data_IF_496312402143
#
_entry.id   IF_496312402143
#
_cell.length_a   1.000
_cell.length_b   1.000
_cell.length_c   1.000
_cell.angle_alpha   90.00
_cell.angle_beta   90.00
_cell.angle_gamma   90.00
#
_symmetry.space_group_name_H-M   'P 1'
#
loop_
_entity.id
_entity.type
_entity.pdbx_description
1 polymer ?
#
# COMPACT_ATOMS: atom_id res chain seq x y z
N UNK A 1 5.74 -14.39 -0.94
CA UNK A 1 5.63 -14.66 0.38
C UNK A 1 6.26 -13.46 1.24
N UNK A 2 5.50 -12.28 1.99
CA UNK A 2 6.21 -11.32 2.56
C UNK A 2 6.58 -12.08 3.92
N UNK A 3 8.24 -11.51 4.25
CA UNK A 3 8.96 -12.23 5.34
C UNK A 3 8.19 -12.07 6.38
N UNK A 4 8.32 -12.98 7.71
CA UNK A 4 7.72 -13.34 8.83
C UNK A 4 7.96 -12.23 9.65
N UNK A 5 7.71 -11.13 9.45
CA UNK A 5 7.72 -9.84 10.42
C UNK A 5 7.16 -10.34 11.64
N UNK A 6 7.75 -10.51 12.56
CA UNK A 6 7.05 -10.09 13.97
C UNK A 6 6.38 -9.02 13.88
N UNK A 7 4.62 -8.94 14.67
CA UNK A 7 3.75 -7.83 14.84
C UNK A 7 4.72 -6.84 15.32
N UNK A 8 5.12 -5.58 14.26
CA UNK A 8 5.78 -4.46 15.34
C UNK A 8 4.51 -3.47 15.40
N UNK A 9 4.79 -2.26 16.36
CA UNK A 9 3.95 -0.86 15.86
C UNK A 9 3.58 -0.32 14.71
N UNK A 10 5.00 -0.38 13.79
CA UNK A 10 5.50 0.04 12.86
C UNK A 10 5.10 -0.38 11.66
N UNK A 11 4.55 -1.88 11.44
CA UNK A 11 3.96 -2.96 10.61
C UNK A 11 2.51 -2.83 10.64
N UNK A 12 2.34 -2.57 12.12
CA UNK A 12 1.00 -2.28 12.42
C UNK A 12 0.12 -1.08 11.75
N UNK A 13 1.35 0.70 11.90
CA UNK A 13 0.70 1.92 11.32
C UNK A 13 0.61 1.55 9.93
N UNK A 14 1.92 0.83 9.44
CA UNK A 14 1.57 0.39 7.69
C UNK A 14 0.21 -0.43 7.33
N UNK A 15 -0.24 -1.24 7.68
CA UNK A 15 -1.01 -2.22 7.68
C UNK A 15 -2.81 -1.11 7.83
N UNK A 16 -2.75 0.01 8.91
CA UNK A 16 -3.63 0.90 9.41
C UNK A 16 -3.63 0.95 7.88
N UNK A 17 -2.84 2.07 7.47
CA UNK A 17 -2.70 3.26 6.52
C UNK A 17 -2.79 2.15 4.82
N UNK A 18 -2.63 1.14 5.08
CA UNK A 18 -2.73 -0.17 3.54
C UNK A 18 -4.10 0.15 4.01
N UNK A 19 -4.76 0.00 4.82
CA UNK A 19 -6.81 -0.39 4.97
C UNK A 19 -7.73 0.60 4.33
N UNK A 20 -7.10 1.59 4.78
CA UNK A 20 -7.23 3.29 4.46
C UNK A 20 -6.94 3.12 2.98
N UNK A 21 -5.97 3.39 2.71
CA UNK A 21 -5.92 3.33 1.07
C UNK A 21 -6.98 2.47 0.14
N UNK A 22 -6.95 0.88 0.73
CA UNK A 22 -7.60 0.12 0.09
C UNK A 22 -9.11 0.00 -0.23
N UNK A 23 -9.39 0.92 1.05
CA UNK A 23 -10.61 1.98 1.02
C UNK A 23 -11.09 3.00 -0.02
N UNK A 24 -10.08 3.97 0.04
CA UNK A 24 -10.17 4.43 -1.05
C UNK A 24 -10.17 4.47 -2.06
N UNK A 25 -9.62 3.26 -2.54
CA UNK A 25 -9.26 2.83 -3.92
C UNK A 25 -10.55 1.83 -4.56
N UNK A 26 -11.35 1.22 -3.27
CA UNK A 26 -12.18 0.65 -3.55
C UNK A 26 -13.92 1.51 -4.02
N UNK A 27 -13.99 2.89 -3.64
CA UNK A 27 -14.82 3.88 -3.36
C UNK A 27 -14.35 4.89 -4.78
N UNK A 28 -13.21 4.60 -5.38
CA UNK A 28 -12.78 4.63 -6.32
C UNK A 28 -12.83 4.75 -8.13
N UNK A 29 -12.68 2.92 -8.29
CA UNK A 29 -12.19 1.99 -8.83
C UNK A 29 -13.38 1.06 -8.65
N UNK A 30 -13.91 0.70 -9.87
CA UNK A 30 -15.04 -0.42 -10.27
C UNK A 30 -14.35 -1.93 -10.63
N UNK A 31 -12.86 -1.71 -10.89
CA UNK A 31 -12.26 -3.10 -11.44
C UNK A 31 -12.51 -3.78 -10.07
N UNK A 32 -12.78 -4.87 -10.40
CA UNK A 32 -12.82 -6.00 -9.10
C UNK A 32 -11.57 -6.64 -9.12
N UNK A 33 -10.83 -6.76 -10.27
CA UNK A 33 -9.55 -7.10 -10.08
C UNK A 33 -8.34 -6.19 -9.70
N UNK A 34 -9.03 -5.01 -9.99
CA UNK A 34 -7.59 -3.96 -9.14
C UNK A 34 -8.05 -3.69 -7.65
N UNK A 35 -8.87 -3.93 -7.48
CA UNK A 35 -9.58 -4.07 -5.64
C UNK A 35 -9.42 -5.31 -5.26
N UNK A 36 -8.90 -6.35 -5.63
CA UNK A 36 -8.20 -7.66 -5.37
C UNK A 36 -7.07 -7.85 -5.29
N UNK A 37 -6.17 -6.87 -6.02
CA UNK A 37 -4.96 -6.39 -5.88
C UNK A 37 -4.58 -5.81 -4.36
N UNK A 38 -5.90 -5.09 -4.17
CA UNK A 38 -5.55 -4.08 -3.30
C UNK A 38 -5.94 -4.63 -1.64
N UNK A 39 -6.39 -6.01 -1.66
CA UNK A 39 -7.43 -5.97 -0.44
C UNK A 39 -7.20 -7.88 -0.40
N UNK A 40 -7.51 -7.97 1.06
CA UNK A 40 -7.40 -9.37 1.00
C UNK A 40 -8.80 -9.64 1.88
N UNK A 41 -8.96 -10.81 2.14
CA UNK A 41 -10.02 -11.18 2.85
C UNK A 41 -10.00 -10.83 4.37
N UNK A 42 -10.60 -10.88 5.61
CA UNK A 42 -10.34 -11.04 6.64
C UNK A 42 -10.23 -12.27 7.36
N UNK A 43 -8.66 -12.19 7.88
CA UNK A 43 -7.92 -13.37 8.64
C UNK A 43 -7.28 -12.80 9.87
N UNK A 44 -7.44 -14.47 10.43
CA UNK A 44 -6.92 -14.42 12.31
C UNK A 44 -5.35 -14.20 12.33
N UNK A 45 -4.49 -13.42 11.65
CA UNK A 45 -3.14 -13.03 11.48
C UNK A 45 -3.02 -11.97 12.27
N UNK A 46 -2.26 -12.47 13.36
CA UNK A 46 -1.97 -11.44 14.49
C UNK A 46 -2.00 -10.08 14.39
N UNK A 47 -0.74 -9.54 13.05
CA UNK A 47 -1.21 -7.99 12.51
C UNK A 47 -2.33 -7.83 11.57
N UNK A 48 -3.22 -8.53 11.84
CA UNK A 48 -4.47 -8.24 11.51
C UNK A 48 -5.49 -7.43 12.67
N UNK A 49 -4.99 -8.29 13.75
CA UNK A 49 -5.70 -7.92 15.20
C UNK A 49 -5.55 -6.71 15.96
N UNK A 50 -4.96 -6.09 15.81
CA UNK A 50 -4.34 -4.84 15.79
C UNK A 50 -5.21 -3.48 14.96
N UNK A 51 -4.92 -3.99 13.97
CA UNK A 51 -5.83 -3.02 13.24
C UNK A 51 -7.41 -3.04 13.57
N UNK A 52 -7.96 -4.18 13.51
CA UNK A 52 -9.36 -4.83 13.95
C UNK A 52 -9.83 -4.34 15.45
N UNK A 53 -8.89 -3.51 16.54
CA UNK A 53 -8.92 -3.48 17.42
C UNK A 53 -8.95 -1.33 17.27
N UNK A 54 -8.97 -1.31 16.22
CA UNK A 54 -8.45 0.46 16.16
C UNK A 54 -9.97 0.77 14.87
N UNK A 55 -9.82 -0.06 14.00
CA UNK A 55 -11.53 -0.03 13.31
C UNK A 55 -12.42 0.13 13.86
N UNK A 56 -12.99 1.26 13.29
CA UNK A 56 -14.40 1.75 13.56
C UNK A 56 -15.16 1.75 12.54
N UNK A 57 -15.13 0.50 11.80
CA UNK A 57 -15.90 0.08 10.71
C UNK A 57 -15.67 0.65 9.27
N UNK A 58 -14.62 1.09 8.74
CA UNK A 58 -14.43 1.59 7.81
C UNK A 58 -13.56 1.25 6.76
N UNK A 59 -12.17 0.68 7.34
CA UNK A 59 -10.91 -0.19 7.01
C UNK A 59 -11.40 -1.43 6.36
N UNK A 60 -10.35 -1.55 5.19
CA UNK A 60 -10.27 -2.71 4.74
C UNK A 60 -9.15 -3.28 4.96
N UNK A 61 -8.92 -5.00 4.34
CA UNK A 61 -7.58 -5.38 4.91
C UNK A 61 -6.74 -5.59 3.37
N UNK A 62 -5.44 -4.73 3.34
CA UNK A 62 -4.48 -4.60 2.54
C UNK A 62 -3.70 -6.09 2.17
N UNK A 63 -4.16 -6.35 0.85
CA UNK A 63 -3.49 -7.24 0.17
C UNK A 63 -1.56 -7.33 0.91
N UNK A 64 -1.08 -8.48 0.69
CA UNK A 64 -0.14 -8.56 0.77
C UNK A 64 0.96 -7.86 -0.23
N UNK A 65 0.58 -7.91 -1.45
CA UNK A 65 1.01 -6.97 -2.20
C UNK A 65 1.32 -5.06 -2.03
N UNK A 66 -0.08 -4.97 -1.46
CA UNK A 66 -0.06 -3.30 -1.02
C UNK A 66 1.04 -2.81 0.03
N UNK A 67 1.00 -3.99 1.23
CA UNK A 67 1.62 -4.16 2.23
C UNK A 67 3.04 -3.86 2.10
N UNK A 68 3.70 -4.80 0.91
CA UNK A 68 4.91 -4.82 0.58
C UNK A 68 5.05 -3.58 -0.33
N UNK A 69 4.68 -2.97 -1.39
CA UNK A 69 4.79 -1.74 -2.03
C UNK A 69 4.72 -0.59 -0.56
N UNK A 70 3.70 -0.73 0.16
CA UNK A 70 3.64 0.36 1.06
C UNK A 70 4.98 1.08 2.05
N UNK A 71 5.61 -0.51 2.63
CA UNK A 71 6.38 -1.03 3.54
C UNK A 71 7.80 -0.14 2.98
N UNK A 72 8.09 -0.68 1.32
CA UNK A 72 8.62 -0.06 0.33
C UNK A 72 9.23 1.19 0.42
N UNK A 73 7.86 1.20 -0.03
CA UNK A 73 7.85 2.99 0.31
C UNK A 73 8.13 3.85 1.50
N UNK A 74 8.01 3.35 2.34
CA UNK A 74 8.33 4.05 3.50
C UNK A 74 9.27 3.48 3.84
N UNK A 75 10.36 2.61 3.73
CA UNK A 75 11.46 2.50 3.89
C UNK A 75 12.73 3.76 3.11
N UNK A 76 12.35 3.37 1.44
CA UNK A 76 13.03 4.24 0.63
C UNK A 76 12.89 5.94 1.81
N UNK A 77 11.73 6.16 2.12
CA UNK A 77 11.72 7.66 1.87
C UNK A 77 12.65 7.68 3.55
N UNK A 78 12.29 6.76 4.43
CA UNK A 78 13.02 6.77 5.39
C UNK A 78 14.78 7.25 5.36
N UNK A 79 15.07 6.25 4.35
CA UNK A 79 16.44 6.23 3.68
C UNK A 79 16.82 7.87 3.21
N UNK A 80 15.84 7.83 2.29
CA UNK A 80 16.04 9.69 1.44
C UNK A 80 16.06 10.88 2.77
N UNK A 81 15.14 10.47 3.54
CA UNK A 81 15.10 11.78 4.25
C UNK A 81 16.12 11.86 5.23
N UNK A 82 16.76 10.29 5.47
CA UNK A 82 18.17 10.35 6.50
C UNK A 82 19.69 10.98 5.79
N UNK A 83 19.32 10.85 4.37
CA UNK A 83 20.59 11.04 3.62
C UNK A 83 20.46 12.52 3.25
N UNK A 84 19.21 13.11 3.07
CA UNK A 84 18.93 14.41 2.65
C UNK A 84 18.13 15.09 3.93
N UNK A 85 18.63 15.52 5.00
CA UNK A 85 18.13 16.06 6.17
C UNK A 85 16.92 17.41 6.00
N UNK A 86 17.90 18.26 4.91
CA UNK A 86 17.23 19.75 4.49
C UNK A 86 16.38 19.76 3.08
N UNK A 87 16.14 18.02 2.61
CA UNK A 87 15.34 17.84 0.81
C UNK A 87 13.95 18.80 1.30
N UNK A 88 13.89 19.94 0.81
CA UNK A 88 12.72 20.76 -0.17
C UNK A 88 11.46 20.33 -0.69
N UNK A 89 10.61 20.17 0.09
CA UNK A 89 8.95 19.84 -0.95
C UNK A 89 9.28 18.53 -0.84
N UNK A 90 9.70 17.35 0.49
CA UNK A 90 10.19 15.79 0.43
C UNK A 90 8.74 15.10 -0.09
N UNK A 91 7.82 15.85 -0.28
CA UNK A 91 6.31 14.93 -0.77
C UNK A 91 6.69 14.80 -2.38
N UNK A 92 6.65 16.03 -2.67
CA UNK A 92 7.38 16.39 -4.22
C UNK A 92 8.40 15.54 -4.93
N UNK A 93 9.13 15.54 -4.40
CA UNK A 93 10.55 14.87 -4.84
C UNK A 93 10.51 13.66 -4.59
N UNK A 94 10.13 13.02 -3.76
CA UNK A 94 10.24 11.24 -3.26
C UNK A 94 9.05 11.01 -4.47
N UNK A 95 7.86 11.60 -3.97
CA UNK A 95 7.12 11.03 -5.27
C UNK A 95 7.58 10.96 -6.97
N UNK A 96 8.01 12.26 -7.05
CA UNK A 96 8.83 12.34 -9.02
C UNK A 96 9.48 10.89 -8.60
N UNK A 97 10.38 10.42 -8.00
CA UNK A 97 11.58 9.21 -7.60
C UNK A 97 10.21 7.73 -8.08
N UNK A 98 9.60 8.20 -7.07
CA UNK A 98 8.50 6.43 -6.72
C UNK A 98 7.63 6.33 -7.57
N UNK A 99 6.87 6.94 -8.43
CA UNK A 99 5.79 7.02 -9.23
C UNK A 99 6.37 6.43 -10.68
N UNK A 100 7.86 6.58 -11.55
CA UNK A 100 8.18 5.69 -11.99
C UNK A 100 8.61 4.60 -12.03
N UNK A 101 9.25 4.46 -10.79
CA UNK A 101 9.34 2.88 -10.27
C UNK A 101 8.42 2.26 -10.32
N UNK A 102 7.19 2.74 -9.76
CA UNK A 102 5.94 1.69 -9.29
C UNK A 102 5.18 1.70 -10.58
N UNK A 103 4.81 2.53 -11.25
CA UNK A 103 4.40 2.14 -12.93
C UNK A 103 4.73 1.58 -13.56
N UNK A 104 6.04 0.86 -13.53
CA UNK A 104 6.27 0.22 -14.54
C UNK A 104 6.10 -1.75 -13.27
N UNK A 105 5.92 -1.72 -12.37
CA UNK A 105 6.18 -2.77 -11.57
C UNK A 105 5.06 -3.77 -11.19
N UNK A 106 5.10 -4.74 -11.88
CA UNK A 106 3.96 -5.64 -11.63
C UNK A 106 3.42 -6.46 -10.29
N UNK A 107 3.82 -5.12 -9.00
CA UNK A 107 3.60 -5.37 -7.66
C UNK A 107 1.68 -5.22 -7.65
N UNK A 108 1.42 -4.18 -8.31
CA UNK A 108 0.17 -3.60 -8.34
C UNK A 108 -0.70 -3.41 -9.27
N UNK A 109 -0.48 -4.09 -10.87
CA UNK A 109 -0.99 -4.89 -12.12
C UNK A 109 -1.82 -5.24 -11.67
N UNK A 110 -3.32 -4.53 -12.50
CA UNK A 110 -4.60 -5.23 -12.54
C UNK A 110 -4.19 -7.16 -13.34
N UNK A 111 -5.10 -7.92 -13.34
CA UNK A 111 -4.79 -9.34 -13.90
C UNK A 111 -5.32 -9.64 -14.70
N UNK A 112 -7.04 -8.49 -14.90
CA UNK A 112 -6.93 -8.55 -16.42
C UNK A 112 -6.31 -8.09 -17.22
N UNK A 113 -5.38 -8.61 -18.10
CA UNK A 113 -4.68 -7.72 -19.21
C UNK A 113 -5.70 -7.24 -20.35
N UNK A 114 -5.12 -6.11 -20.53
CA UNK A 114 -5.87 -5.61 -22.14
C UNK A 114 -7.09 -4.82 -22.37
N UNK A 115 -7.48 -4.15 -21.30
CA UNK A 115 -8.85 -3.54 -21.20
C UNK A 115 -9.03 -2.06 -20.53
N UNK A 116 -7.83 -1.63 -19.99
CA UNK A 116 -7.63 -0.73 -19.29
C UNK A 116 -7.13 0.18 -19.55
N UNK A 117 -6.43 0.54 -20.71
CA UNK A 117 -5.51 1.29 -21.49
C UNK A 117 -6.27 2.31 -22.53
N UNK A 118 -7.53 2.53 -22.38
CA UNK A 118 -7.94 3.24 -22.75
C UNK A 118 -9.27 3.96 -22.58
N UNK A 119 -8.51 4.89 -21.26
CA UNK A 119 -9.71 6.21 -21.48
C UNK A 119 -8.71 7.56 -20.70
N UNK A 120 -8.84 8.46 -21.28
CA UNK A 120 -7.73 9.24 -20.75
C UNK A 120 -7.57 10.19 -19.55
#
# INVERSE_FOLDING_TARGET
>A
MLPQYLPSLQISATVYVGGYIARVVSEKMNCENCLAVCTKPVNNQPLLQFSRCQDRGGLLYPSDQLLFALDTLRAFADSALKNNPTLQKPLYELTKCTVPALCPSRLLKCRSDDSHEQTG
#
